data_IF_608220507567
#
_entry.id   IF_608220507567
#
_cell.length_a   1.000
_cell.length_b   1.000
_cell.length_c   1.000
_cell.angle_alpha   90.00
_cell.angle_beta   90.00
_cell.angle_gamma   90.00
#
_symmetry.space_group_name_H-M   'P 1'
#
loop_
_entity.id
_entity.type
_entity.pdbx_description
1 polymer ?
#
# COMPACT_ATOMS: atom_id res chain seq x y z
N UNK A 1 32.19 33.01 24.13
CA UNK A 1 31.64 31.67 24.11
C UNK A 1 30.90 31.68 22.64
N UNK A 2 30.34 30.19 22.52
CA UNK A 2 30.75 29.83 20.99
C UNK A 2 29.39 28.71 21.05
N UNK A 3 28.47 28.90 19.95
CA UNK A 3 28.05 27.65 19.03
C UNK A 3 28.93 26.35 18.05
N UNK A 4 29.09 25.69 18.82
CA UNK A 4 29.87 24.13 18.34
C UNK A 4 29.14 23.18 17.84
N UNK A 5 29.76 23.89 16.26
CA UNK A 5 29.39 23.48 15.17
C UNK A 5 30.73 22.37 14.53
N UNK A 6 30.46 20.99 14.09
CA UNK A 6 31.98 20.35 13.50
C UNK A 6 31.60 19.53 12.25
N UNK A 7 30.58 19.33 12.18
CA UNK A 7 30.17 18.47 10.74
C UNK A 7 28.88 19.04 10.26
N UNK A 8 28.50 18.74 8.85
CA UNK A 8 27.69 18.90 8.18
C UNK A 8 26.01 18.91 8.78
N UNK A 9 26.01 17.58 9.75
CA UNK A 9 25.18 17.22 10.39
C UNK A 9 24.42 18.30 11.79
N UNK A 10 25.57 18.57 12.04
CA UNK A 10 25.78 19.92 13.01
C UNK A 10 24.95 21.11 12.43
N UNK A 11 25.26 21.53 11.44
CA UNK A 11 24.83 22.50 10.38
C UNK A 11 23.49 21.92 10.15
N UNK A 12 22.97 21.33 9.59
CA UNK A 12 21.75 20.63 9.48
C UNK A 12 20.56 21.04 10.66
N UNK A 13 21.26 20.56 11.74
CA UNK A 13 20.55 20.32 13.13
C UNK A 13 20.02 21.73 13.26
N UNK A 14 21.73 22.86 13.25
CA UNK A 14 21.38 23.91 13.84
C UNK A 14 20.06 24.83 13.26
N UNK A 15 20.32 25.27 11.57
CA UNK A 15 19.37 25.34 11.10
C UNK A 15 18.13 25.03 10.84
N UNK A 16 17.54 23.57 11.52
CA UNK A 16 16.32 23.16 11.91
C UNK A 16 15.96 23.78 13.53
N UNK A 17 16.75 23.62 14.37
CA UNK A 17 16.47 24.50 15.23
C UNK A 17 15.97 26.91 15.33
N UNK A 18 17.41 26.79 14.86
CA UNK A 18 17.56 28.60 14.44
C UNK A 18 17.24 28.84 13.49
N UNK A 19 17.44 28.05 11.95
CA UNK A 19 17.48 28.73 10.92
C UNK A 19 16.76 30.13 10.88
N UNK A 20 15.94 29.95 11.01
CA UNK A 20 14.83 31.38 11.00
C UNK A 20 14.71 32.20 12.05
N UNK A 21 15.56 32.33 12.97
CA UNK A 21 15.81 33.24 14.02
C UNK A 21 16.50 34.35 14.01
N UNK A 22 16.14 35.37 14.72
CA UNK A 22 16.34 37.03 14.19
C UNK A 22 17.71 37.33 14.01
N UNK A 23 18.48 36.67 14.76
CA UNK A 23 20.03 37.25 14.42
C UNK A 23 20.56 36.46 12.93
N UNK A 24 19.92 35.53 12.13
CA UNK A 24 20.36 35.09 10.90
C UNK A 24 19.71 35.95 9.81
N UNK A 25 17.80 36.86 10.39
CA UNK A 25 17.88 37.48 9.41
C UNK A 25 18.42 38.82 9.61
N UNK A 26 18.75 39.28 10.61
CA UNK A 26 19.76 41.02 10.90
C UNK A 26 21.05 40.69 10.22
N UNK A 27 21.36 39.32 10.29
CA UNK A 27 22.64 39.08 10.06
C UNK A 27 22.59 39.55 8.13
N UNK A 28 21.40 39.05 7.70
CA UNK A 28 21.44 39.40 5.97
C UNK A 28 21.46 40.96 6.11
N UNK A 29 20.78 41.54 6.78
CA UNK A 29 20.50 42.71 6.58
C UNK A 29 21.06 43.97 7.62
N UNK A 30 22.09 44.05 8.47
CA UNK A 30 22.47 44.61 9.23
C UNK A 30 23.86 45.27 8.29
N UNK A 31 24.53 46.96 8.59
CA UNK A 31 25.40 47.38 8.11
C UNK A 31 26.74 46.98 8.86
N UNK A 32 26.90 46.46 9.91
CA UNK A 32 28.20 46.16 10.61
C UNK A 32 29.03 45.55 9.25
N UNK A 33 30.07 45.67 9.80
CA UNK A 33 31.42 44.70 8.74
C UNK A 33 31.20 43.57 9.06
N UNK A 34 31.01 42.75 8.30
CA UNK A 34 31.17 41.05 8.14
C UNK A 34 31.96 40.06 7.92
N UNK A 35 32.90 39.59 8.76
CA UNK A 35 34.22 39.11 8.11
C UNK A 35 33.74 38.26 7.53
N UNK A 36 32.42 37.39 6.94
CA UNK A 36 31.84 36.14 7.13
C UNK A 36 30.88 36.31 5.69
N UNK A 37 30.84 35.67 4.61
CA UNK A 37 29.69 35.90 3.82
C UNK A 37 28.49 35.32 4.42
N UNK A 38 27.12 36.08 4.33
CA UNK A 38 25.66 34.62 4.69
C UNK A 38 25.32 33.76 4.18
N UNK A 39 25.67 33.15 2.71
CA UNK A 39 25.52 32.34 1.91
C UNK A 39 26.70 31.27 2.34
N UNK A 40 27.63 31.39 3.44
CA UNK A 40 28.52 30.43 3.93
C UNK A 40 27.92 29.56 5.08
N UNK A 41 26.69 30.15 5.91
CA UNK A 41 25.78 29.30 6.68
C UNK A 41 24.90 28.36 5.98
N UNK A 42 24.72 28.93 4.82
CA UNK A 42 24.10 27.41 3.96
C UNK A 42 24.68 26.60 2.86
N UNK A 43 26.05 27.23 3.03
CA UNK A 43 27.15 26.43 2.30
C UNK A 43 27.59 24.74 2.67
N UNK A 44 28.20 24.74 1.87
CA UNK A 44 28.89 22.88 2.37
C UNK A 44 29.92 22.81 3.19
N UNK A 45 30.64 24.05 3.27
CA UNK A 45 31.33 23.64 4.26
C UNK A 45 31.09 24.17 5.80
N UNK A 46 31.58 23.28 6.67
CA UNK A 46 30.94 23.55 7.61
C UNK A 46 31.83 24.20 8.64
N UNK A 47 32.69 24.88 8.55
CA UNK A 47 33.50 25.60 9.16
C UNK A 47 33.34 26.78 8.83
N UNK A 48 33.68 27.11 7.44
CA UNK A 48 32.70 28.42 7.08
C UNK A 48 31.37 28.34 7.96
N UNK A 49 30.39 27.83 7.61
CA UNK A 49 29.18 28.06 8.45
C UNK A 49 29.12 28.16 10.02
N UNK A 50 30.04 27.34 10.56
CA UNK A 50 29.91 27.40 11.98
C UNK A 50 30.92 29.15 11.87
N UNK A 51 31.31 29.29 11.61
CA UNK A 51 32.60 31.19 11.37
C UNK A 51 31.01 31.99 11.54
N UNK A 52 30.42 32.07 10.29
CA UNK A 52 29.55 32.86 9.97
C UNK A 52 28.03 32.73 11.27
N UNK A 53 27.72 31.18 10.98
CA UNK A 53 26.67 31.17 12.51
C UNK A 53 26.91 32.27 14.08
N UNK A 54 28.34 31.58 14.06
CA UNK A 54 28.50 32.62 15.47
C UNK A 54 28.76 34.15 15.54
N UNK A 55 29.25 34.25 14.00
CA UNK A 55 29.18 35.85 13.77
C UNK A 55 27.83 36.59 14.09
N UNK A 56 26.55 36.28 13.15
CA UNK A 56 25.45 36.30 12.57
C UNK A 56 24.99 36.75 14.28
N UNK A 57 25.45 35.47 15.47
CA UNK A 57 23.96 35.32 16.79
C UNK A 57 25.36 36.38 17.80
N UNK A 58 26.55 36.71 17.41
CA UNK A 58 27.22 37.58 18.05
C UNK A 58 27.01 39.12 18.09
N UNK A 59 26.49 39.69 16.45
CA UNK A 59 26.17 40.95 16.49
C UNK A 59 25.38 40.85 16.78
N UNK A 60 24.28 40.07 17.34
CA UNK A 60 22.48 40.32 17.74
C UNK A 60 22.57 40.23 19.40
N UNK A 61 23.18 39.49 19.42
CA UNK A 61 23.35 38.93 21.18
C UNK A 61 24.46 39.16 21.96
N UNK A 62 25.26 39.69 22.02
CA UNK A 62 26.85 39.92 22.49
C UNK A 62 26.54 39.88 23.98
N UNK A 63 27.49 39.07 23.93
CA UNK A 63 27.38 38.83 25.69
C UNK A 63 26.29 38.07 26.46
N UNK A 64 25.06 37.85 26.17
CA UNK A 64 24.03 37.84 26.28
C UNK A 64 23.81 36.31 26.52
N UNK A 65 22.68 36.00 27.84
CA UNK A 65 22.11 35.10 28.09
C UNK A 65 20.97 34.22 27.21
N UNK A 66 20.72 35.15 26.34
CA UNK A 66 20.23 34.12 24.88
C UNK A 66 21.30 33.49 23.87
N UNK A 67 22.72 34.12 24.15
CA UNK A 67 23.45 33.36 23.06
C UNK A 67 24.08 32.13 24.17
N UNK A 68 23.72 32.08 25.41
CA UNK A 68 24.29 30.75 26.53
C UNK A 68 23.44 30.10 26.38
N UNK A 69 21.58 30.55 26.48
CA UNK A 69 21.02 29.32 25.82
C UNK A 69 20.69 29.00 24.89
N UNK A 70 21.36 29.38 23.63
CA UNK A 70 21.27 28.80 22.24
C UNK A 70 22.41 27.77 22.61
N UNK A 71 23.77 28.13 22.89
CA UNK A 71 24.81 27.44 22.81
C UNK A 71 24.40 25.93 23.52
N UNK A 72 23.89 26.26 24.71
CA UNK A 72 23.41 25.15 25.50
C UNK A 72 22.36 24.41 24.92
N UNK A 73 21.28 24.80 24.54
CA UNK A 73 20.80 24.37 23.81
C UNK A 73 21.04 23.20 22.48
N UNK A 74 21.53 23.59 21.87
CA UNK A 74 22.25 22.88 20.97
C UNK A 74 23.44 21.58 21.16
N UNK A 75 23.67 22.33 22.17
CA UNK A 75 24.66 21.45 22.77
C UNK A 75 23.92 19.76 23.51
N UNK A 76 22.99 20.45 24.04
CA UNK A 76 22.03 19.23 24.66
C UNK A 76 21.89 18.43 23.50
N UNK A 77 21.24 18.98 22.16
CA UNK A 77 21.01 18.56 21.00
C UNK A 77 21.61 17.67 20.56
N UNK A 78 22.81 18.07 20.45
CA UNK A 78 23.71 16.98 19.44
C UNK A 78 24.37 15.79 20.33
N UNK A 79 24.35 16.22 21.97
CA UNK A 79 24.69 15.19 22.38
C UNK A 79 23.26 13.57 22.68
N UNK A 80 22.40 14.47 22.33
CA UNK A 80 20.64 13.34 21.68
C UNK A 80 20.63 13.07 20.23
N UNK A 81 21.96 12.71 19.48
CA UNK A 81 21.77 12.59 18.00
C UNK A 81 22.44 11.35 18.39
N UNK A 82 21.46 10.00 17.69
CA UNK A 82 22.27 8.75 17.16
C UNK A 82 23.66 8.76 16.61
N UNK A 83 24.45 7.63 17.03
CA UNK A 83 25.20 7.49 16.37
C UNK A 83 25.54 6.90 14.98
N UNK A 84 26.46 7.81 13.97
CA UNK A 84 25.76 6.86 12.41
C UNK A 84 25.70 5.76 12.42
N UNK A 85 26.73 5.30 12.89
CA UNK A 85 26.32 3.35 12.71
C UNK A 85 25.27 3.21 12.90
N UNK A 86 24.60 3.58 13.46
CA UNK A 86 23.23 3.18 14.17
C UNK A 86 21.89 3.09 12.71
N UNK A 87 22.50 3.63 11.92
CA UNK A 87 21.47 3.91 10.58
C UNK A 87 22.20 2.87 9.59
N UNK A 88 23.39 2.37 9.98
CA UNK A 88 23.80 1.51 8.38
C UNK A 88 23.38 0.32 8.17
N UNK A 89 22.41 -0.26 9.33
CA UNK A 89 21.90 -1.91 8.79
C UNK A 89 20.72 -1.45 7.71
N UNK A 90 20.22 -0.28 7.68
CA UNK A 90 18.97 -0.19 6.29
C UNK A 90 19.56 0.63 5.25
N UNK A 91 20.71 1.03 5.36
CA UNK A 91 21.21 2.39 4.27
C UNK A 91 21.95 1.41 3.26
N UNK A 92 21.71 0.07 3.01
CA UNK A 92 21.80 -1.01 1.65
C UNK A 92 21.00 -1.42 1.33
N UNK A 93 19.83 -1.75 2.08
CA UNK A 93 18.75 -2.57 1.56
C UNK A 93 17.41 -1.44 1.57
N UNK A 94 17.13 -1.52 0.40
CA UNK A 94 16.22 -1.05 -0.19
C UNK A 94 14.43 -1.64 0.72
N UNK A 95 14.25 -2.57 0.88
CA UNK A 95 13.29 -3.36 1.39
C UNK A 95 13.16 -2.52 3.14
N UNK A 96 14.63 -2.52 3.85
CA UNK A 96 14.95 -2.53 5.06
C UNK A 96 14.46 -0.85 5.39
N UNK A 97 15.04 0.22 4.40
CA UNK A 97 14.94 1.14 4.51
C UNK A 97 13.84 1.90 4.56
N UNK A 98 12.48 0.89 4.00
CA UNK A 98 10.97 1.43 2.86
C UNK A 98 10.68 1.36 4.49
N UNK A 99 10.77 0.09 4.75
CA UNK A 99 10.21 -0.49 5.99
C UNK A 99 10.52 0.47 7.44
N UNK A 100 11.80 0.69 7.87
CA UNK A 100 11.93 1.64 8.59
C UNK A 100 11.47 2.96 8.49
N UNK A 101 11.43 3.58 7.22
CA UNK A 101 11.13 4.41 7.06
C UNK A 101 8.79 4.56 7.59
N UNK A 102 8.50 3.48 6.79
CA UNK A 102 7.06 2.94 6.96
C UNK A 102 6.96 2.96 9.32
N UNK A 103 7.42 2.85 9.42
CA UNK A 103 7.39 2.67 10.97
C UNK A 103 7.67 3.94 11.50
N UNK A 104 8.44 4.77 11.49
CA UNK A 104 9.03 6.30 11.63
C UNK A 104 7.51 7.10 10.95
N UNK A 105 6.57 6.91 9.99
CA UNK A 105 6.00 7.46 9.56
C UNK A 105 4.61 7.14 10.49
N UNK A 106 4.22 5.92 11.26
CA UNK A 106 3.41 5.60 12.12
C UNK A 106 3.16 5.51 13.32
N UNK A 107 4.97 6.26 14.09
CA UNK A 107 5.35 6.00 15.25
C UNK A 107 4.31 6.96 16.18
N UNK A 108 3.96 6.28 16.78
CA UNK A 108 2.77 6.89 17.81
C UNK A 108 2.58 5.94 18.69
N UNK A 109 2.44 6.34 19.95
CA UNK A 109 1.37 5.53 21.26
C UNK A 109 -0.17 4.95 20.96
N UNK A 110 -0.52 5.27 19.97
CA UNK A 110 -1.75 4.80 19.39
C UNK A 110 -1.69 4.02 18.44
N UNK A 111 -0.71 3.43 17.80
CA UNK A 111 -0.64 2.40 17.27
C UNK A 111 0.37 1.26 18.13
N UNK A 112 -0.06 1.38 19.29
CA UNK A 112 1.06 0.34 20.15
C UNK A 112 0.53 -1.08 19.90
N UNK A 113 -1.10 -1.13 19.51
CA UNK A 113 -1.63 -2.38 19.10
C UNK A 113 -0.79 -3.05 17.60
N UNK A 114 -0.04 -2.66 17.13
CA UNK A 114 0.28 -2.82 15.74
C UNK A 114 1.66 -3.85 16.33
N UNK A 115 2.09 -4.01 17.42
CA UNK A 115 2.56 -4.69 17.67
C UNK A 115 2.38 -5.98 18.50
N UNK A 116 0.95 -6.02 18.84
CA UNK A 116 0.08 -7.02 19.49
C UNK A 116 -0.98 -7.61 18.41
N UNK A 117 -0.97 -7.81 17.34
CA UNK A 117 -2.15 -8.11 16.68
C UNK A 117 -2.33 -9.60 16.86
N UNK A 118 -2.63 -9.61 17.77
CA UNK A 118 -3.73 -11.24 18.12
C UNK A 118 -4.85 -11.03 18.73
N UNK A 119 -5.39 -9.73 18.75
CA UNK A 119 -7.40 -9.56 18.80
C UNK A 119 -8.16 -9.43 17.79
N UNK A 120 -8.99 -9.92 17.80
CA UNK A 120 -9.96 -9.16 16.79
C UNK A 120 -10.82 -8.13 16.66
N UNK A 121 -9.58 -7.00 17.49
CA UNK A 121 -10.27 -5.83 17.19
C UNK A 121 -9.86 -4.92 15.75
N UNK A 122 -10.76 -3.93 15.91
CA UNK A 122 -10.83 -3.19 14.52
C UNK A 122 -9.11 -2.66 14.60
N UNK A 123 -8.62 -3.06 13.07
CA UNK A 123 -6.76 -2.65 13.40
C UNK A 123 -7.08 -1.61 12.79
N UNK A 124 -6.70 0.33 13.57
CA UNK A 124 -6.72 1.12 12.57
C UNK A 124 -5.39 1.94 12.71
N UNK A 125 -4.69 2.15 11.85
CA UNK A 125 -3.52 3.24 11.72
C UNK A 125 -3.50 4.77 11.99
N UNK A 126 -2.86 5.00 13.05
CA UNK A 126 -3.19 6.36 13.48
C UNK A 126 -1.60 7.25 12.57
N UNK A 127 -2.47 8.05 11.22
CA UNK A 127 -1.09 8.74 10.79
C UNK A 127 -0.70 9.92 10.80
N UNK A 128 -1.23 10.71 12.17
CA UNK A 128 -1.09 12.11 12.48
C UNK A 128 -0.31 11.99 13.68
N UNK A 129 1.32 11.78 12.99
CA UNK A 129 2.19 11.24 13.83
C UNK A 129 3.28 12.35 14.34
N UNK A 130 4.19 12.25 15.03
CA UNK A 130 5.51 13.42 15.28
C UNK A 130 6.43 12.92 14.29
N UNK A 131 6.11 12.87 12.99
CA UNK A 131 7.11 12.19 11.10
C UNK A 131 6.15 13.55 10.90
N UNK A 132 4.88 13.69 10.82
CA UNK A 132 4.16 15.31 10.37
C UNK A 132 5.06 16.87 10.77
N UNK A 133 5.47 16.67 12.13
CA UNK A 133 5.88 17.74 12.96
C UNK A 133 7.37 17.85 12.50
N UNK A 134 8.13 16.90 12.02
CA UNK A 134 9.87 16.78 12.28
C UNK A 134 10.77 16.79 10.55
N UNK A 135 9.18 16.16 9.68
CA UNK A 135 9.50 15.78 8.62
C UNK A 135 9.26 16.73 7.39
N UNK A 136 9.70 17.42 6.29
CA UNK A 136 9.41 18.00 5.49
C UNK A 136 8.69 17.09 4.68
N UNK A 137 9.70 16.25 3.44
CA UNK A 137 9.05 15.35 2.92
C UNK A 137 8.01 14.39 3.25
N UNK A 138 6.77 14.73 3.11
CA UNK A 138 5.89 13.91 3.01
C UNK A 138 5.61 12.59 2.37
N UNK A 139 5.94 12.50 1.35
CA UNK A 139 6.16 11.39 0.55
C UNK A 139 7.57 10.93 -0.36
N UNK A 140 8.62 10.76 0.33
CA UNK A 140 9.73 10.73 -0.29
C UNK A 140 9.77 9.49 -1.36
N UNK A 141 10.23 9.65 -2.38
CA UNK A 141 10.55 9.10 -4.03
C UNK A 141 11.19 8.27 -4.37
N UNK A 142 12.10 8.00 -3.51
CA UNK A 142 13.60 7.70 -3.76
C UNK A 142 14.45 7.21 -2.51
N UNK A 143 15.14 5.91 -2.41
CA UNK A 143 15.92 5.28 -1.37
C UNK A 143 16.33 6.49 -0.66
N UNK A 144 17.47 7.25 -1.04
CA UNK A 144 18.31 8.25 -0.77
C UNK A 144 17.40 9.52 0.18
N UNK A 145 16.48 9.82 0.10
CA UNK A 145 14.78 10.74 0.82
C UNK A 145 14.50 10.00 1.78
N UNK A 146 14.13 8.92 1.80
CA UNK A 146 13.88 7.80 2.46
C UNK A 146 14.95 7.97 3.76
N UNK A 147 16.11 7.74 3.36
CA UNK A 147 17.45 7.74 4.42
C UNK A 147 17.07 8.83 5.35
N UNK A 148 17.19 9.94 4.55
CA UNK A 148 17.33 11.73 4.86
C UNK A 148 16.15 11.80 5.61
N UNK A 149 14.53 11.22 5.59
CA UNK A 149 13.74 11.15 6.46
C UNK A 149 13.83 10.65 8.06
N UNK A 150 14.45 9.36 7.44
CA UNK A 150 14.78 8.76 9.02
C UNK A 150 16.07 9.38 9.95
N UNK A 151 16.55 9.99 9.58
CA UNK A 151 18.04 10.46 10.29
C UNK A 151 17.47 12.14 10.41
N UNK A 152 16.64 13.01 9.79
CA UNK A 152 15.99 13.99 10.66
C UNK A 152 14.91 13.67 11.52
N UNK A 153 14.27 12.48 11.43
CA UNK A 153 13.24 12.24 12.59
C UNK A 153 13.99 11.81 14.11
N UNK A 154 15.28 11.34 13.93
CA UNK A 154 15.84 11.13 15.18
C UNK A 154 16.90 12.05 15.20
N UNK A 155 16.86 13.19 14.19
CA UNK A 155 18.12 14.38 14.73
C UNK A 155 17.13 15.13 15.16
N UNK A 156 15.84 15.20 14.73
CA UNK A 156 15.20 16.72 14.52
C UNK A 156 14.03 16.18 16.60
N UNK A 157 13.65 14.98 16.78
CA UNK A 157 13.50 14.69 17.60
C UNK A 157 13.99 15.06 19.08
N UNK A 158 13.01 15.56 20.10
CA UNK A 158 13.49 16.20 21.32
C UNK A 158 13.32 14.82 22.58
N UNK A 159 13.52 13.44 21.76
CA UNK A 159 13.81 12.50 23.00
C UNK A 159 15.56 12.35 23.38
N UNK A 160 15.66 11.73 24.46
CA UNK A 160 17.00 11.35 24.64
C UNK A 160 17.75 10.34 23.83
N UNK A 161 19.06 10.02 24.15
CA UNK A 161 19.57 9.29 23.03
C UNK A 161 19.13 8.35 23.41
N UNK A 162 18.81 7.66 24.84
CA UNK A 162 18.52 6.58 25.42
C UNK A 162 17.58 5.74 24.73
N UNK A 163 16.00 7.01 24.57
CA UNK A 163 14.68 7.07 23.97
C UNK A 163 15.00 6.51 22.67
N UNK A 164 15.66 7.24 21.81
CA UNK A 164 16.02 6.92 20.45
C UNK A 164 16.96 5.86 20.12
N UNK A 165 17.44 5.39 20.82
CA UNK A 165 18.66 4.38 20.71
C UNK A 165 17.28 3.00 20.76
N UNK A 166 16.80 3.00 21.64
CA UNK A 166 15.52 1.87 21.79
C UNK A 166 14.21 1.88 21.05
N UNK A 167 13.92 2.68 20.18
CA UNK A 167 13.32 3.19 19.05
C UNK A 167 13.99 2.66 18.09
N UNK A 168 15.15 2.81 17.64
CA UNK A 168 15.65 2.31 16.32
C UNK A 168 16.17 0.75 16.61
N UNK A 169 16.24 0.17 18.08
CA UNK A 169 16.27 -0.85 18.28
C UNK A 169 14.88 -1.87 17.74
N UNK A 170 14.00 -1.38 18.98
CA UNK A 170 12.70 -2.06 18.14
C UNK A 170 12.08 -1.92 16.64
N UNK A 171 12.58 -0.94 15.68
CA UNK A 171 12.52 -0.85 14.48
C UNK A 171 12.85 -1.90 13.76
N UNK A 172 14.43 -2.14 14.06
CA UNK A 172 14.87 -3.06 13.62
C UNK A 172 15.01 -4.79 14.03
N UNK A 173 14.58 -4.31 15.07
CA UNK A 173 13.77 -6.18 15.89
C UNK A 173 12.85 -6.40 14.80
N UNK A 174 11.61 -5.62 14.66
CA UNK A 174 10.51 -5.62 14.11
C UNK A 174 11.03 -6.17 12.38
N UNK A 175 12.03 -5.43 11.64
CA UNK A 175 12.50 -5.47 10.87
C UNK A 175 13.07 -6.77 10.70
N UNK A 176 13.91 -7.50 11.24
CA UNK A 176 14.03 -8.72 11.21
C UNK A 176 13.34 -10.18 11.67
N UNK A 177 12.64 -9.76 12.30
CA UNK A 177 11.56 -10.73 12.87
C UNK A 177 10.81 -10.88 11.13
N UNK A 178 9.99 -9.74 10.30
CA UNK A 178 9.24 -9.56 9.35
C UNK A 178 9.48 -9.84 8.06
N UNK A 179 11.13 -9.28 7.99
CA UNK A 179 11.83 -9.06 6.77
C UNK A 179 11.75 -10.26 5.84
N UNK A 180 12.03 -11.20 6.13
CA UNK A 180 11.41 -12.93 5.46
C UNK A 180 10.07 -13.04 4.42
N UNK A 181 9.76 -12.61 5.35
CA UNK A 181 7.68 -13.00 5.17
C UNK A 181 7.35 -11.73 3.76
N UNK A 182 8.31 -10.95 3.01
CA UNK A 182 8.08 -10.04 2.10
C UNK A 182 8.05 -11.53 1.04
N UNK A 183 8.86 -12.52 1.09
CA UNK A 183 9.16 -13.15 0.01
C UNK A 183 7.68 -14.25 -0.32
N UNK A 184 7.09 -14.51 0.73
CA UNK A 184 5.68 -14.85 0.92
C UNK A 184 4.74 -14.30 -0.01
N UNK A 185 5.13 -12.96 -0.07
CA UNK A 185 3.64 -12.16 -1.14
C UNK A 185 4.30 -12.43 -2.86
N UNK A 186 2.93 -13.16 -3.57
CA UNK A 186 3.44 -13.79 -4.67
C UNK A 186 3.61 -13.21 -5.75
N UNK A 187 4.76 -12.05 -5.44
CA UNK A 187 5.34 -11.07 -6.93
C UNK A 187 6.80 -10.98 -7.08
N UNK A 188 6.99 -11.37 -8.40
CA UNK A 188 8.75 -11.38 -8.69
C UNK A 188 8.47 -9.33 -9.25
N UNK A 189 9.75 -9.44 -8.93
CA UNK A 189 10.24 -7.99 -9.44
C UNK A 189 10.54 -7.28 -10.86
N UNK A 190 10.61 -8.58 -11.74
CA UNK A 190 10.45 -8.75 -12.67
C UNK A 190 9.16 -8.88 -13.18
N UNK A 191 7.84 -9.34 -13.32
CA UNK A 191 6.52 -8.92 -13.72
C UNK A 191 6.18 -7.56 -13.31
N UNK A 192 5.87 -6.58 -14.17
CA UNK A 192 5.63 -4.98 -14.01
C UNK A 192 4.35 -5.41 -14.07
N UNK A 193 3.44 -6.92 -15.41
CA UNK A 193 2.46 -6.62 -15.29
C UNK A 193 1.18 -6.90 -13.88
N UNK A 194 1.90 -7.76 -13.31
CA UNK A 194 1.68 -8.29 -12.04
C UNK A 194 1.53 -7.19 -10.95
N UNK A 195 3.25 -6.33 -10.95
CA UNK A 195 3.23 -5.51 -9.72
C UNK A 195 1.95 -4.74 -9.95
N UNK A 196 1.54 -4.01 -11.39
CA UNK A 196 0.82 -2.58 -11.49
C UNK A 196 -0.63 -3.17 -10.61
N UNK A 197 -0.54 -4.49 -11.22
CA UNK A 197 -1.99 -4.96 -10.90
C UNK A 197 -2.24 -4.76 -9.46
N UNK A 198 -1.36 -5.24 -8.93
CA UNK A 198 -1.17 -5.74 -7.18
C UNK A 198 -1.47 -4.23 -6.68
N UNK A 199 -1.08 -3.35 -7.32
CA UNK A 199 -1.25 -1.83 -6.36
C UNK A 199 -2.16 -1.87 -6.39
N UNK A 200 -3.01 -1.49 -8.21
CA UNK A 200 -3.97 -1.28 -8.26
C UNK A 200 -5.56 -2.24 -7.21
N UNK A 201 -4.92 -3.55 -7.19
CA UNK A 201 -5.78 -4.45 -6.04
C UNK A 201 -6.34 -3.74 -4.89
N UNK A 202 -4.89 -3.39 -4.18
CA UNK A 202 -4.92 -3.18 -2.76
C UNK A 202 -5.01 -1.91 -2.60
N UNK A 203 -4.91 -0.90 -3.51
CA UNK A 203 -5.58 0.32 -3.54
C UNK A 203 -6.89 0.67 -3.42
N UNK A 204 -7.39 -0.10 -4.27
CA UNK A 204 -9.50 -0.03 -4.11
C UNK A 204 -9.95 -0.52 -2.79
N UNK A 205 -10.87 0.50 -2.61
CA UNK A 205 -11.50 0.41 -1.29
C UNK A 205 -12.46 -0.90 -1.29
N UNK A 206 -12.30 -2.38 -0.43
CA UNK A 206 -13.19 -3.27 -0.59
C UNK A 206 -14.10 -3.34 0.42
N UNK A 207 -14.06 -2.32 0.76
CA UNK A 207 -15.58 -2.26 1.70
C UNK A 207 -17.07 -2.23 1.11
N UNK A 208 -16.94 -1.99 -0.33
CA UNK A 208 -18.60 -2.27 -1.01
C UNK A 208 -18.06 -3.67 -1.66
N UNK A 209 -16.71 -4.93 -1.72
CA UNK A 209 -17.26 -5.79 -1.96
C UNK A 209 -17.23 -6.44 -0.42
N UNK A 210 -17.03 -6.71 0.74
CA UNK A 210 -17.22 -6.92 1.77
C UNK A 210 -18.48 -7.03 1.81
N UNK A 211 -19.57 -5.90 1.87
CA UNK A 211 -20.41 -5.49 1.87
C UNK A 211 -21.49 -6.43 1.00
N UNK A 212 -21.13 -6.45 -0.67
CA UNK A 212 -21.31 -7.11 -1.44
C UNK A 212 -21.64 -8.68 -1.10
N UNK A 213 -20.51 -9.33 -0.40
CA UNK A 213 -20.25 -10.54 -0.02
C UNK A 213 -21.19 -10.82 1.30
N UNK A 214 -21.36 -10.10 2.19
CA UNK A 214 -22.13 -10.28 3.35
C UNK A 214 -23.47 -9.86 2.41
N UNK A 215 -23.82 -8.88 1.80
CA UNK A 215 -25.14 -8.87 0.86
C UNK A 215 -25.26 -10.84 0.34
N UNK A 216 -25.10 -11.35 -0.34
CA UNK A 216 -24.61 -12.34 -1.00
C UNK A 216 -25.19 -13.66 0.05
N UNK A 217 -24.08 -13.41 1.08
CA UNK A 217 -24.14 -14.66 2.20
C UNK A 217 -25.63 -14.48 3.05
N UNK A 218 -26.25 -13.17 2.92
CA UNK A 218 -27.29 -13.09 3.87
C UNK A 218 -28.57 -13.47 2.58
N UNK A 219 -28.99 -13.11 1.58
CA UNK A 219 -29.68 -13.60 0.30
C UNK A 219 -29.39 -15.06 0.35
N UNK A 220 -28.67 -15.88 0.50
CA UNK A 220 -28.29 -17.49 0.18
C UNK A 220 -29.11 -17.62 1.82
N UNK A 221 -28.79 -17.35 2.77
CA UNK A 221 -29.36 -17.55 3.97
C UNK A 221 -30.89 -17.43 4.07
N UNK A 222 -31.54 -16.39 3.33
CA UNK A 222 -32.88 -15.99 3.08
C UNK A 222 -33.63 -16.76 2.12
N UNK A 223 -32.89 -16.98 1.17
CA UNK A 223 -33.43 -18.58 0.01
C UNK A 223 -33.19 -19.89 1.05
N UNK A 224 -32.89 -20.10 1.32
CA UNK A 224 -32.40 -21.23 2.67
C UNK A 224 -33.82 -20.90 3.65
N UNK A 225 -33.89 -20.37 4.10
CA UNK A 225 -35.13 -19.82 5.31
C UNK A 225 -36.47 -20.10 4.86
N UNK A 226 -36.93 -19.69 3.36
CA UNK A 226 -37.63 -19.49 3.01
C UNK A 226 -38.05 -21.12 2.10
N UNK A 227 -37.53 -22.21 2.29
CA UNK A 227 -37.75 -23.57 2.48
C UNK A 227 -38.39 -23.89 4.01
N UNK A 228 -38.25 -23.23 4.80
CA UNK A 228 -38.32 -23.86 6.60
C UNK A 228 -39.57 -22.99 6.54
N UNK A 229 -40.50 -23.47 7.82
CA UNK A 229 -41.76 -22.65 7.59
C UNK A 229 -41.70 -21.57 9.06
N UNK A 230 -40.78 -21.15 9.52
CA UNK A 230 -40.57 -20.05 10.22
C UNK A 230 -40.04 -18.70 9.96
N UNK A 231 -39.95 -18.67 8.45
CA UNK A 231 -39.04 -17.83 7.60
C UNK A 231 -38.76 -16.79 8.35
N UNK A 232 -38.03 -16.14 9.62
CA UNK A 232 -37.23 -14.65 9.52
C UNK A 232 -36.25 -14.95 9.81
N UNK A 233 -34.54 -14.57 9.25
CA UNK A 233 -33.68 -14.56 10.17
C UNK A 233 -33.52 -13.23 10.82
N UNK A 234 -33.14 -14.00 12.19
CA UNK A 234 -32.74 -12.81 13.01
C UNK A 234 -31.91 -11.58 12.76
N UNK A 235 -31.56 -10.64 13.21
CA UNK A 235 -30.63 -9.39 13.22
C UNK A 235 -29.31 -9.93 13.85
N UNK A 236 -29.76 -10.47 15.16
CA UNK A 236 -28.47 -11.52 15.73
C UNK A 236 -27.37 -12.52 15.01
N UNK A 237 -28.12 -12.97 13.89
CA UNK A 237 -27.99 -13.82 12.91
C UNK A 237 -26.87 -13.38 12.10
N UNK A 238 -27.60 -12.38 11.23
CA UNK A 238 -27.13 -11.65 10.08
C UNK A 238 -25.52 -10.32 10.99
N UNK A 239 -25.75 -10.26 11.79
CA UNK A 239 -23.87 -9.86 12.89
C UNK A 239 -23.52 -10.62 13.14
N UNK A 240 -23.81 -12.27 13.86
CA UNK A 240 -22.77 -13.17 13.29
C UNK A 240 -22.22 -13.34 12.22
N UNK A 241 -22.64 -13.43 10.56
CA UNK A 241 -22.54 -13.68 9.57
C UNK A 241 -21.59 -12.46 9.09
N UNK A 242 -22.00 -11.20 9.25
CA UNK A 242 -21.32 -9.95 9.13
C UNK A 242 -20.00 -10.19 9.89
N UNK A 243 -19.92 -10.41 11.24
CA UNK A 243 -18.33 -10.63 11.90
C UNK A 243 -17.82 -11.80 11.11
N UNK A 244 -17.90 -12.85 11.64
CA UNK A 244 -17.47 -13.94 10.55
C UNK A 244 -16.92 -13.97 9.17
N UNK A 245 -17.55 -12.51 8.12
CA UNK A 245 -17.02 -12.53 7.22
C UNK A 245 -15.76 -11.57 6.70
N UNK A 246 -16.20 -10.11 8.02
CA UNK A 246 -14.66 -9.49 8.20
C UNK A 246 -13.88 -9.87 9.05
N UNK A 247 -14.01 -11.40 9.65
CA UNK A 247 -13.22 -11.41 11.06
C UNK A 247 -11.26 -11.86 9.99
N UNK A 248 -10.60 -11.32 10.61
CA UNK A 248 -9.33 -11.50 10.23
C UNK A 248 -9.56 -10.70 9.02
N UNK A 249 -10.12 -9.63 7.78
CA UNK A 249 -9.96 -9.17 7.00
C UNK A 249 -9.34 -7.71 7.55
N UNK A 250 -8.33 -7.24 6.74
CA UNK A 250 -7.33 -6.54 7.02
C UNK A 250 -7.10 -5.08 6.29
N UNK A 251 -7.58 -4.09 6.30
CA UNK A 251 -7.70 -2.78 5.03
C UNK A 251 -7.52 -1.61 5.76
N UNK A 252 -6.74 -0.92 5.38
CA UNK A 252 -6.19 0.49 6.34
C UNK A 252 -5.78 1.58 4.74
N UNK A 253 -7.09 2.15 4.20
CA UNK A 253 -7.32 3.31 3.33
C UNK A 253 -5.82 4.37 3.63
N UNK A 254 -5.95 4.57 5.17
CA UNK A 254 -5.04 5.80 5.70
C UNK A 254 -3.89 5.76 5.83
N UNK A 255 -3.25 4.27 6.10
CA UNK A 255 -1.95 3.31 6.18
C UNK A 255 -1.27 3.43 4.50
N UNK A 256 -2.54 3.08 3.68
CA UNK A 256 -1.91 3.13 2.48
C UNK A 256 -1.58 4.19 1.77
N UNK A 257 -2.63 5.13 1.76
CA UNK A 257 -1.94 6.74 1.46
C UNK A 257 -0.68 7.09 1.74
N UNK A 258 0.15 7.09 2.74
CA UNK A 258 1.36 7.72 2.86
C UNK A 258 2.21 7.04 2.01
N UNK A 259 1.72 5.85 1.31
CA UNK A 259 2.82 5.19 0.09
C UNK A 259 2.03 5.84 -1.25
N UNK A 260 3.16 6.80 -1.97
CA UNK A 260 2.93 7.53 -3.71
C UNK A 260 4.15 6.79 -4.51
N UNK A 261 4.08 5.47 -5.29
CA UNK A 261 5.32 4.70 -5.28
C UNK A 261 4.42 5.21 -7.16
N UNK A 262 5.73 6.26 -7.65
CA UNK A 262 5.66 6.55 -9.26
C UNK A 262 5.90 5.48 -10.31
N UNK A 263 7.08 4.60 -9.64
CA UNK A 263 7.68 4.03 -10.62
C UNK A 263 7.26 2.01 -10.28
N UNK A 264 6.89 1.16 -11.28
CA UNK A 264 7.04 -0.08 -10.95
C UNK A 264 7.79 -0.90 -10.06
N UNK A 265 9.36 -0.03 -9.80
CA UNK A 265 10.27 -0.42 -8.73
C UNK A 265 9.42 0.00 -7.58
N UNK A 266 9.23 1.22 -7.13
CA UNK A 266 8.72 1.71 -6.06
C UNK A 266 7.71 0.84 -5.67
N UNK A 267 6.54 0.77 -7.07
CA UNK A 267 5.10 -0.27 -6.19
C UNK A 267 5.26 -1.65 -5.82
N UNK A 268 6.65 -2.18 -6.21
CA UNK A 268 7.73 -3.33 -5.47
C UNK A 268 7.83 -3.41 -4.04
N UNK A 269 8.37 -2.50 -3.96
CA UNK A 269 9.18 -2.46 -2.73
C UNK A 269 8.01 -1.21 -1.87
N UNK A 270 7.22 -1.15 -2.33
CA UNK A 270 6.14 -0.53 -1.08
C UNK A 270 4.46 -1.86 -1.08
N UNK A 271 4.99 -2.44 -1.95
CA UNK A 271 4.04 -3.31 -2.01
C UNK A 271 4.61 -4.74 -0.74
N UNK A 272 5.53 -4.67 -0.85
CA UNK A 272 6.59 -5.79 -0.12
C UNK A 272 6.39 -5.43 1.47
N UNK A 273 6.87 -3.71 1.93
CA UNK A 273 6.53 -3.31 3.20
C UNK A 273 5.17 -3.52 3.66
N UNK A 274 4.23 -2.74 2.53
CA UNK A 274 2.61 -2.92 3.17
C UNK A 274 2.51 -4.20 3.72
N UNK A 275 2.80 -5.56 2.89
CA UNK A 275 2.20 -6.94 3.09
C UNK A 275 2.72 -6.86 4.47
N UNK A 276 4.39 -7.30 4.43
CA UNK A 276 4.99 -7.28 6.20
C UNK A 276 4.17 -6.25 7.17
N UNK A 277 4.19 -4.96 6.84
CA UNK A 277 3.27 -4.42 8.25
C UNK A 277 2.06 -4.55 8.30
N UNK A 278 1.18 -5.22 7.52
CA UNK A 278 0.05 -5.52 7.74
C UNK A 278 -1.00 -6.57 7.34
N UNK A 279 -0.45 -6.57 6.08
CA UNK A 279 -1.34 -8.11 5.19
C UNK A 279 -1.22 -9.14 5.73
N UNK A 280 0.01 -9.48 6.11
CA UNK A 280 1.06 -10.39 6.83
C UNK A 280 -0.02 -11.18 8.03
N UNK A 281 -0.80 -10.33 8.75
CA UNK A 281 -1.66 -10.55 9.87
C UNK A 281 -3.18 -11.26 9.80
N UNK A 282 -3.42 -11.34 8.01
CA UNK A 282 -4.39 -11.53 7.23
C UNK A 282 -4.33 -12.82 6.71
N UNK A 283 -4.77 -13.70 7.32
CA UNK A 283 -4.08 -15.29 6.75
C UNK A 283 -4.89 -15.74 5.82
N UNK A 284 -6.36 -14.70 5.40
CA UNK A 284 -6.68 -15.51 4.44
C UNK A 284 -6.42 -14.42 2.78
N UNK A 285 -5.45 -12.93 3.02
CA UNK A 285 -5.07 -12.24 2.10
C UNK A 285 -4.47 -13.48 0.99
N UNK A 286 -3.36 -13.78 1.50
CA UNK A 286 -2.78 -14.51 0.10
C UNK A 286 -3.14 -15.47 -1.14
N UNK A 287 -4.21 -16.28 0.01
CA UNK A 287 -5.37 -16.88 -1.25
C UNK A 287 -6.37 -15.98 -2.08
N UNK A 288 -6.99 -14.77 -1.31
CA UNK A 288 -7.48 -13.86 -2.20
C UNK A 288 -7.30 -13.20 -2.56
N UNK A 289 -5.70 -12.97 -3.11
CA UNK A 289 -4.55 -12.10 -3.67
C UNK A 289 -4.48 -13.42 -5.02
N UNK A 290 -4.03 -14.34 -4.84
CA UNK A 290 -3.86 -15.16 -5.92
C UNK A 290 -5.09 -15.57 -6.83
N UNK A 291 -6.28 -15.61 -5.85
CA UNK A 291 -7.56 -16.09 -7.18
C UNK A 291 -8.10 -14.75 -7.79
N UNK A 292 -7.63 -13.75 -7.21
CA UNK A 292 -7.92 -12.12 -8.07
C UNK A 292 -7.34 -11.82 -9.30
N UNK A 293 -6.02 -12.35 -9.03
CA UNK A 293 -4.96 -12.52 -9.88
C UNK A 293 -5.43 -13.51 -11.02
N UNK A 294 -5.70 -14.49 -10.95
CA UNK A 294 -5.92 -15.75 -11.49
C UNK A 294 -7.09 -15.14 -12.66
N UNK A 295 -8.64 -14.73 -11.68
CA UNK A 295 -9.21 -14.59 -12.61
C UNK A 295 -9.06 -13.41 -13.48
N UNK A 296 -8.23 -12.00 -13.14
CA UNK A 296 -7.86 -10.64 -13.85
C UNK A 296 -7.20 -11.19 -15.29
N UNK A 297 -6.66 -12.42 -15.08
CA UNK A 297 -5.65 -13.41 -15.81
C UNK A 297 -6.41 -14.20 -17.32
N UNK A 298 -7.16 -14.55 -16.73
CA UNK A 298 -8.22 -15.50 -17.43
C UNK A 298 -8.99 -14.12 -17.66
N UNK A 299 -9.91 -13.29 -17.35
CA UNK A 299 -10.61 -12.22 -18.16
C UNK A 299 -9.76 -11.51 -19.60
N UNK A 300 -8.33 -11.23 -19.33
CA UNK A 300 -7.66 -10.73 -19.89
C UNK A 300 -7.24 -11.77 -21.26
N UNK A 301 -7.36 -12.92 -20.94
CA UNK A 301 -7.29 -14.34 -21.91
C UNK A 301 -7.84 -14.09 -22.64
N UNK A 302 -9.26 -14.06 -21.91
CA UNK A 302 -10.63 -14.81 -22.63
C UNK A 302 -10.72 -13.45 -24.00
N UNK A 303 -10.75 -12.06 -23.74
CA UNK A 303 -10.55 -10.82 -24.26
C UNK A 303 -9.51 -10.68 -25.40
N UNK A 304 -8.67 -11.47 -25.23
CA UNK A 304 -7.60 -11.16 -26.56
C UNK A 304 -7.60 -12.92 -27.32
N UNK A 305 -8.50 -13.68 -27.03
CA UNK A 305 -8.97 -14.63 -27.90
C UNK A 305 -10.03 -14.15 -28.68
N UNK A 306 -11.01 -13.52 -27.92
CA UNK A 306 -12.26 -12.89 -28.44
C UNK A 306 -11.66 -11.47 -29.27
N UNK A 307 -10.72 -10.99 -29.32
CA UNK A 307 -10.38 -10.18 -30.34
C UNK A 307 -9.82 -10.54 -31.46
N UNK A 308 -8.99 -12.05 -31.29
CA UNK A 308 -8.09 -12.59 -32.12
C UNK A 308 -8.90 -13.26 -33.39
N UNK A 309 -10.39 -13.84 -32.89
CA UNK A 309 -11.27 -14.25 -33.53
C UNK A 309 -11.67 -13.69 -34.18
N UNK A 310 -12.48 -12.20 -33.53
CA UNK A 310 -13.16 -11.25 -34.40
C UNK A 310 -12.28 -10.97 -35.58
N UNK A 311 -10.55 -10.45 -35.20
CA UNK A 311 -10.21 -10.35 -36.12
C UNK A 311 -9.50 -11.23 -37.69
N UNK A 312 -9.54 -12.60 -37.41
CA UNK A 312 -10.01 -13.50 -38.05
C UNK A 312 -11.41 -13.23 -39.05
N UNK A 313 -12.19 -13.07 -38.64
CA UNK A 313 -13.16 -13.26 -38.89
C UNK A 313 -13.21 -12.01 -40.31
N UNK A 314 -12.79 -10.82 -39.83
CA UNK A 314 -12.79 -9.56 -40.36
C UNK A 314 -11.99 -9.49 -41.82
N UNK A 315 -10.61 -10.36 -41.62
CA UNK A 315 -9.86 -10.60 -42.63
C UNK A 315 -10.09 -11.72 -43.78
N UNK A 316 -11.36 -12.57 -43.15
CA UNK A 316 -12.05 -13.78 -43.82
C UNK A 316 -13.27 -12.85 -44.96
N UNK A 317 -13.81 -11.62 -44.18
CA UNK A 317 -14.49 -11.09 -44.79
C UNK A 317 -14.00 -9.86 -46.29
N UNK A 318 -13.31 -8.88 -45.76
CA UNK A 318 -12.03 -8.80 -46.40
C UNK A 318 -11.33 -9.17 -47.53
N UNK A 319 -11.55 -10.22 -47.73
CA UNK A 319 -10.45 -11.46 -48.68
C UNK A 319 -11.68 -12.24 -49.99
N UNK A 320 -12.95 -11.58 -49.52
CA UNK A 320 -13.62 -11.69 -51.41
C UNK A 320 -13.71 -10.62 -51.77
N UNK A 321 -13.61 -10.43 -52.72
CA UNK A 321 -13.12 -8.89 -53.61
C UNK A 321 -12.31 -10.40 -55.38
N UNK A 322 -13.85 -10.61 -55.86
CA UNK A 322 -13.69 -10.55 -56.87
C UNK A 322 -14.73 -9.81 -57.74
N UNK A 323 -14.22 -9.22 -58.80
CA UNK A 323 -14.96 -8.26 -59.71
C UNK A 323 -15.99 -9.00 -60.53
N UNK A 324 -17.34 -8.92 -60.56
CA UNK A 324 -18.44 -9.11 -61.98
C UNK A 324 -19.71 -8.40 -61.51
N UNK A 325 -19.47 -7.78 -63.37
CA UNK A 325 -19.99 -6.42 -63.26
C UNK A 325 -21.67 -7.14 -63.45
N UNK A 326 -22.54 -5.99 -63.85
CA UNK A 326 -23.81 -5.53 -64.24
C UNK A 326 -24.87 -5.81 -63.41
N UNK A 327 -26.36 -4.69 -63.68
CA UNK A 327 -27.27 -4.60 -62.94
C UNK A 327 -28.58 -5.19 -63.25
N UNK A 328 -29.36 -4.90 -61.89
CA UNK A 328 -30.66 -4.75 -61.59
C UNK A 328 -31.93 -6.30 -61.26
N UNK A 329 -32.83 -5.60 -60.51
CA UNK A 329 -33.88 -5.77 -59.52
C UNK A 329 -34.36 -6.89 -59.29
N UNK A 330 -34.91 -6.50 -58.10
CA UNK A 330 -35.88 -6.57 -57.17
C UNK A 330 -35.96 -7.85 -56.29
N UNK A 331 -35.74 -7.98 -55.31
CA UNK A 331 -36.59 -8.25 -54.33
C UNK A 331 -35.84 -8.08 -52.81
N UNK A 332 -35.99 -7.36 -51.73
CA UNK A 332 -36.14 -6.94 -50.64
C UNK A 332 -35.85 -7.73 -50.09
N UNK A 333 -35.30 -8.44 -49.71
CA UNK A 333 -34.51 -9.56 -48.26
C UNK A 333 -33.66 -8.45 -47.09
N UNK A 334 -34.83 -8.38 -46.46
CA UNK A 334 -34.26 -7.54 -45.07
C UNK A 334 -33.52 -7.87 -44.44
N UNK A 335 -32.22 -7.91 -44.98
CA UNK A 335 -30.98 -7.86 -43.98
C UNK A 335 -31.40 -7.75 -42.18
N UNK A 336 -31.18 -9.09 -41.64
CA UNK A 336 -31.33 -8.78 -40.33
C UNK A 336 -29.98 -8.37 -39.62
N UNK A 337 -30.06 -7.60 -39.07
CA UNK A 337 -29.28 -7.11 -37.99
C UNK A 337 -28.04 -7.91 -37.30
N UNK A 338 -26.81 -8.07 -37.32
CA UNK A 338 -26.02 -9.06 -36.21
C UNK A 338 -26.51 -9.34 -35.35
N UNK A 339 -27.43 -8.19 -34.17
CA UNK A 339 -27.87 -8.56 -33.16
C UNK A 339 -28.84 -9.24 -33.13
N UNK A 340 -30.29 -9.51 -34.66
CA UNK A 340 -31.28 -10.44 -34.14
C UNK A 340 -30.83 -11.96 -34.98
N UNK A 341 -29.27 -11.88 -35.11
CA UNK A 341 -28.82 -13.42 -35.91
C UNK A 341 -28.16 -14.14 -34.20
N UNK A 342 -27.50 -12.95 -33.79
CA UNK A 342 -27.35 -13.18 -32.43
C UNK A 342 -28.29 -14.15 -31.38
N UNK A 343 -29.12 -13.21 -31.31
CA UNK A 343 -30.94 -14.03 -30.63
C UNK A 343 -31.00 -15.02 -30.38
N UNK A 344 -31.50 -15.37 -32.20
CA UNK A 344 -31.59 -16.80 -32.61
C UNK A 344 -30.06 -17.55 -32.18
N UNK A 345 -28.81 -17.42 -32.50
CA UNK A 345 -28.24 -18.64 -31.93
C UNK A 345 -28.09 -18.76 -30.60
N UNK A 346 -28.66 -17.85 -30.03
CA UNK A 346 -28.58 -17.76 -28.26
C UNK A 346 -29.48 -18.98 -27.83
N UNK A 347 -31.16 -18.38 -28.96
CA UNK A 347 -31.92 -19.04 -28.57
C UNK A 347 -32.27 -20.86 -28.85
N UNK A 348 -31.36 -21.22 -30.09
CA UNK A 348 -30.89 -22.55 -30.57
C UNK A 348 -30.13 -23.15 -29.76
N UNK A 349 -29.01 -22.20 -29.20
CA UNK A 349 -27.84 -23.09 -27.95
C UNK A 349 -28.98 -23.30 -26.59
N UNK A 350 -30.06 -22.72 -26.51
CA UNK A 350 -30.56 -23.28 -25.41
C UNK A 350 -31.96 -23.79 -25.62
N UNK A 351 -32.34 -24.16 -26.36
CA UNK A 351 -33.27 -25.62 -27.12
C UNK A 351 -32.45 -26.35 -26.86
N UNK A 352 -31.31 -26.53 -27.67
CA UNK A 352 -30.23 -27.67 -27.16
C UNK A 352 -29.74 -27.99 -26.00
N UNK A 353 -29.67 -27.46 -24.98
CA UNK A 353 -29.33 -27.35 -23.76
C UNK A 353 -30.15 -27.86 -23.30
N UNK A 354 -31.41 -27.81 -23.72
CA UNK A 354 -33.02 -28.40 -23.12
C UNK A 354 -33.15 -29.94 -23.11
N UNK A 355 -33.16 -30.19 -24.35
CA UNK A 355 -32.73 -31.28 -25.13
C UNK A 355 -31.71 -32.43 -24.49
N UNK A 356 -30.22 -31.99 -24.72
CA UNK A 356 -29.76 -32.53 -23.94
C UNK A 356 -29.91 -33.24 -22.67
N UNK A 357 -30.23 -31.73 -21.71
CA UNK A 357 -30.47 -32.73 -20.57
C UNK A 357 -31.96 -33.07 -20.15
N UNK A 358 -32.34 -33.76 -21.20
CA UNK A 358 -33.99 -34.33 -21.23
C UNK A 358 -33.52 -35.76 -21.14
N UNK A 359 -32.76 -35.88 -22.33
CA UNK A 359 -31.92 -37.74 -22.88
C UNK A 359 -31.05 -37.79 -21.59
N UNK A 360 -30.33 -36.72 -20.88
CA UNK A 360 -29.67 -37.69 -19.85
C UNK A 360 -30.54 -37.89 -18.45
N UNK A 361 -31.78 -37.22 -18.56
CA UNK A 361 -32.95 -38.06 -17.06
C UNK A 361 -33.62 -39.30 -17.28
N UNK A 362 -33.66 -39.81 -18.86
CA UNK A 362 -34.61 -40.84 -19.65
C UNK A 362 -33.23 -41.98 -19.22
N UNK A 363 -31.86 -42.03 -19.21
CA UNK A 363 -31.11 -42.84 -18.97
C UNK A 363 -30.98 -43.69 -17.16
N UNK A 364 -31.63 -43.76 -16.48
CA UNK A 364 -31.74 -44.87 -14.91
C UNK A 364 -32.88 -45.07 -14.75
N UNK A 365 -33.24 -46.27 -15.34
CA UNK A 365 -34.10 -47.31 -14.79
C UNK A 365 -33.63 -48.46 -13.77
N UNK A 366 -33.70 -48.89 -13.29
CA UNK A 366 -33.73 -50.31 -12.09
C UNK A 366 -32.57 -50.66 -11.76
N UNK A 367 -32.39 -50.26 -10.69
CA UNK A 367 -31.36 -51.41 -10.15
C UNK A 367 -31.88 -51.50 -8.10
N UNK A 368 -32.31 -52.06 -7.83
CA UNK A 368 -32.89 -52.68 -6.70
C UNK A 368 -31.46 -52.40 -5.65
N UNK A 369 -32.19 -51.60 -4.38
CA UNK A 369 -30.84 -50.89 -3.72
C UNK A 369 -30.44 -52.27 -2.51
N UNK A 370 -29.36 -52.58 -2.54
CA UNK A 370 -29.09 -53.69 -1.25
C UNK A 370 -28.62 -53.03 0.71
N UNK A 371 -29.39 -53.41 1.09
CA UNK A 371 -28.88 -52.88 2.67
C UNK A 371 -28.05 -53.57 3.20
N UNK A 372 -27.06 -52.42 3.44
CA UNK A 372 -25.97 -52.94 4.69
C UNK A 372 -25.74 -51.47 5.60
N UNK A 373 -26.37 -51.88 6.91
CA UNK A 373 -25.75 -51.41 7.92
C UNK A 373 -24.48 -50.70 8.06
N UNK A 374 -23.87 -50.47 8.88
CA UNK A 374 -22.48 -49.95 9.44
C UNK A 374 -21.27 -49.28 9.32
N UNK A 375 -21.28 -48.51 10.34
CA UNK A 375 -19.76 -47.79 10.80
C UNK A 375 -19.54 -46.55 10.20
N UNK A 376 -19.93 -45.08 10.76
CA UNK A 376 -18.41 -44.82 11.52
C UNK A 376 -17.99 -43.76 11.22
N UNK A 377 -18.38 -42.44 10.91
CA UNK A 377 -17.38 -41.29 10.80
C UNK A 377 -16.48 -41.37 11.89
N UNK A 378 -15.22 -41.45 12.22
CA UNK A 378 -14.71 -39.93 12.83
C UNK A 378 -13.57 -39.63 12.11
N UNK A 379 -14.05 -37.92 12.47
CA UNK A 379 -12.02 -37.39 12.55
C UNK A 379 -11.59 -36.06 11.86
N UNK A 380 -11.50 -35.22 12.46
CA UNK A 380 -10.02 -34.02 12.50
C UNK A 380 -10.17 -32.81 11.02
#
# INVERSE_FOLDING_TARGET
MWIDIKTKRDVRLFLWMAGNDVAIENYRQTKEMKTYHLNHIYGEDCNLAALAINEAFRILYNDSDELFSYAYRFKKAKEALLPIKEFGWFKRSNDACYFAWAYIRVFSKKNSSLANVGGNDSFSIYTRTPYRRFIRIEHPVSHRERIECIEDFFDRSPMDLSSKLSIMLSIRDAWDRHSQLADILPLKKSDKGKINWAWDYISKDKINYINGSIKRAQEKLIEKSKTDETGQVSQAVLDEIYKSSIEGYIHQPHFLSLFRPSTTTEKYLALRCIYISMYYYDKKFIPRFKKAWELTSFRKAKKKNKNKILKLTKRELDGNDTPSDSPDNTEKEIAKTDKELMREKAHEIMKNIKTRNSELSSEKGSGTPPDLSRNGWPFF
#
